data_IF_475219095256
#
_entry.id   IF_475219095256
#
_cell.length_a   1.000
_cell.length_b   1.000
_cell.length_c   1.000
_cell.angle_alpha   90.00
_cell.angle_beta   90.00
_cell.angle_gamma   90.00
#
_symmetry.space_group_name_H-M   'P 1'
#
loop_
_entity.id
_entity.type
_entity.pdbx_description
1 polymer ?
#
# COMPACT_ATOMS: atom_id res chain seq x y z
N UNK A 1 5.25 -13.72 8.89
CA UNK A 1 5.71 -12.66 8.91
C UNK A 1 6.64 -12.89 7.80
N UNK A 2 7.09 -12.19 6.82
CA UNK A 2 7.76 -12.23 5.88
C UNK A 2 9.04 -11.49 5.66
N UNK A 3 10.07 -12.03 5.76
CA UNK A 3 11.36 -11.12 5.45
C UNK A 3 12.08 -11.91 4.59
N UNK A 4 12.66 -10.20 3.49
CA UNK A 4 13.60 -10.47 2.86
C UNK A 4 14.55 -9.15 2.25
N UNK A 5 15.64 -9.75 2.23
CA UNK A 5 16.75 -8.17 1.37
C UNK A 5 16.00 -7.83 -0.12
N UNK A 6 14.70 -8.86 -0.73
CA UNK A 6 14.56 -8.20 -2.22
C UNK A 6 13.17 -7.59 -1.96
N UNK A 7 12.41 -7.00 -2.18
CA UNK A 7 10.98 -6.52 -2.35
C UNK A 7 10.84 -6.42 -3.86
N UNK A 8 10.96 -7.53 -4.36
CA UNK A 8 10.80 -7.30 -5.96
C UNK A 8 9.56 -8.23 -6.34
N UNK A 9 8.51 -8.17 -7.37
CA UNK A 9 7.58 -8.87 -7.93
C UNK A 9 7.85 -10.33 -7.29
N UNK A 10 8.76 -11.27 -7.72
CA UNK A 10 9.01 -12.66 -6.89
C UNK A 10 8.70 -13.15 -5.42
N UNK A 11 8.86 -12.20 -5.00
CA UNK A 11 8.98 -12.14 -3.57
C UNK A 11 7.23 -11.71 -2.98
N UNK A 12 6.82 -10.32 -3.48
CA UNK A 12 4.91 -10.63 -3.37
C UNK A 12 4.21 -11.56 -4.03
N UNK A 13 4.30 -12.09 -5.30
CA UNK A 13 3.86 -13.13 -5.78
C UNK A 13 3.74 -14.59 -4.45
N UNK A 14 5.26 -15.13 -4.00
CA UNK A 14 5.19 -15.88 -3.09
C UNK A 14 4.28 -15.22 -1.86
N UNK A 15 4.35 -14.44 -1.45
CA UNK A 15 3.42 -14.08 0.20
C UNK A 15 2.10 -13.69 -0.40
N UNK A 16 1.85 -13.71 -1.13
CA UNK A 16 0.19 -13.96 -1.62
C UNK A 16 -0.30 -15.22 -2.43
N UNK A 17 0.73 -15.87 -2.66
CA UNK A 17 0.67 -17.29 -2.95
C UNK A 17 0.00 -18.63 -1.62
N UNK A 18 1.38 -17.89 -0.65
CA UNK A 18 1.04 -18.47 0.49
C UNK A 18 -0.43 -18.13 1.66
N UNK A 19 -0.77 -16.80 1.59
CA UNK A 19 -1.94 -16.39 1.98
C UNK A 19 -2.83 -17.50 1.12
N UNK A 20 -2.97 -17.66 0.13
CA UNK A 20 -4.03 -18.39 -0.83
C UNK A 20 -3.65 -19.89 0.00
N UNK A 21 -2.68 -20.28 0.12
CA UNK A 21 -2.59 -22.12 0.19
C UNK A 21 -2.87 -22.15 1.60
N UNK A 22 -3.16 -20.89 2.41
CA UNK A 22 -3.67 -20.87 4.52
C UNK A 22 -4.85 -20.32 4.17
N UNK A 23 -5.67 -20.65 2.70
CA UNK A 23 -7.08 -20.70 2.82
C UNK A 23 -7.55 -19.09 2.78
N UNK A 24 -7.00 -17.96 2.92
CA UNK A 24 -7.61 -16.82 2.35
C UNK A 24 -8.11 -17.10 0.65
N UNK A 25 -9.40 -16.75 0.73
CA UNK A 25 -10.01 -16.54 -0.32
C UNK A 25 -9.86 -15.77 -1.37
N UNK A 26 -10.44 -14.56 -0.45
CA UNK A 26 -10.49 -13.69 -1.38
C UNK A 26 -10.42 -11.81 -0.70
N UNK A 27 -9.90 -11.21 -1.29
CA UNK A 27 -9.43 -9.91 -0.70
C UNK A 27 -10.07 -9.09 -1.54
N UNK A 28 -10.92 -7.68 -0.97
CA UNK A 28 -11.33 -7.08 -1.83
C UNK A 28 -10.87 -5.69 -2.20
N UNK A 29 -9.42 -5.20 -1.01
CA UNK A 29 -8.83 -4.19 -1.13
C UNK A 29 -7.50 -4.52 -0.39
N UNK A 30 -6.46 -4.34 -1.19
CA UNK A 30 -5.15 -3.99 -0.85
C UNK A 30 -4.95 -2.31 -0.55
N UNK A 31 -3.96 -2.23 0.52
CA UNK A 31 -3.46 -0.96 0.26
C UNK A 31 -2.03 -0.91 0.61
N UNK A 32 -0.43 -0.56 -0.10
CA UNK A 32 0.18 -0.34 0.18
C UNK A 32 0.91 0.61 -0.01
N UNK A 33 2.39 0.99 0.06
CA UNK A 33 3.42 2.20 -0.52
C UNK A 33 3.50 1.52 -1.56
N UNK A 34 4.19 2.41 -2.72
CA UNK A 34 3.81 2.19 -4.12
C UNK A 34 5.33 1.20 -4.16
N UNK A 35 5.73 0.18 -3.67
CA UNK A 35 6.13 -0.88 -3.48
C UNK A 35 6.21 -2.00 -5.33
N UNK A 36 7.41 -1.90 -5.94
CA UNK A 36 7.62 -2.69 -7.24
C UNK A 36 7.00 -3.86 -7.26
N UNK A 37 6.22 -4.17 -8.45
CA UNK A 37 6.02 -5.74 -8.70
C UNK A 37 5.00 -6.01 -7.72
N UNK A 38 4.37 -4.95 -6.85
CA UNK A 38 3.14 -5.48 -5.79
C UNK A 38 1.71 -5.73 -6.28
N UNK A 39 1.74 -4.50 -7.16
CA UNK A 39 0.14 -5.15 -8.57
C UNK A 39 0.59 -6.09 -9.34
N UNK A 40 1.04 -6.26 -9.58
CA UNK A 40 1.62 -7.49 -10.54
C UNK A 40 1.46 -8.55 -10.10
N UNK A 41 1.85 -8.78 -8.59
CA UNK A 41 2.10 -9.86 -7.94
C UNK A 41 0.18 -10.16 -7.20
N UNK A 42 -0.34 -9.40 -7.15
CA UNK A 42 -2.16 -9.44 -7.12
C UNK A 42 -2.84 -9.23 -7.68
N UNK A 43 -2.68 -8.90 -8.96
CA UNK A 43 -3.30 -9.56 -10.04
C UNK A 43 -3.03 -11.11 -10.45
N UNK A 44 -1.64 -11.51 -10.59
CA UNK A 44 -1.80 -13.30 -10.61
C UNK A 44 -2.70 -13.25 -9.53
N UNK A 45 -2.55 -13.74 -8.36
CA UNK A 45 -2.68 -14.51 -7.34
C UNK A 45 -4.66 -14.19 -6.79
N UNK A 46 -5.22 -12.89 -6.76
CA UNK A 46 -6.16 -12.42 -6.43
C UNK A 46 -6.80 -11.20 -7.21
N UNK A 47 -7.60 -11.82 -8.75
CA UNK A 47 -7.32 -10.88 -9.83
C UNK A 47 -8.69 -9.87 -9.76
N UNK A 48 -9.57 -10.03 -8.64
CA UNK A 48 -10.69 -9.15 -8.12
C UNK A 48 -10.20 -8.65 -7.18
N UNK A 49 -9.00 -8.01 -6.69
CA UNK A 49 -8.54 -6.92 -5.46
C UNK A 49 -8.23 -6.34 -6.12
N UNK A 50 -8.83 -4.92 -5.09
CA UNK A 50 -9.01 -3.95 -6.04
C UNK A 50 -7.23 -3.41 -5.16
N UNK A 51 -6.06 -2.90 -5.90
CA UNK A 51 -5.00 -2.42 -5.37
C UNK A 51 -5.06 -0.96 -5.20
N UNK A 52 -5.08 -0.38 -3.82
CA UNK A 52 -5.00 1.10 -3.80
C UNK A 52 -3.14 1.53 -2.91
N UNK A 53 -3.42 3.07 -3.40
CA UNK A 53 -1.81 3.17 -2.62
C UNK A 53 -2.05 3.43 -1.40
N UNK A 54 -1.37 3.32 -0.27
CA UNK A 54 -1.59 3.85 0.95
C UNK A 54 -1.34 5.05 1.36
N UNK A 55 -2.89 5.90 1.90
CA UNK A 55 -3.18 7.42 1.85
C UNK A 55 -2.38 7.53 3.08
N UNK A 56 -2.69 6.77 4.35
CA UNK A 56 -1.31 7.13 5.42
C UNK A 56 0.22 6.87 4.87
N UNK A 57 0.71 5.98 3.89
CA UNK A 57 2.22 6.59 3.67
C UNK A 57 2.24 7.84 2.56
N UNK A 58 0.96 8.39 1.99
CA UNK A 58 1.61 9.37 1.08
C UNK A 58 1.25 10.91 2.31
N UNK A 59 0.67 10.50 3.38
CA UNK A 59 0.36 11.93 4.15
C UNK A 59 1.77 11.71 4.73
N UNK A 60 2.55 10.66 5.42
CA UNK A 60 3.40 10.63 5.78
C UNK A 60 4.16 10.80 5.03
N UNK A 61 4.62 10.81 3.89
CA UNK A 61 5.54 10.51 2.80
C UNK A 61 5.67 12.40 2.84
N UNK A 62 4.79 13.08 2.66
CA UNK A 62 4.90 14.61 2.14
C UNK A 62 5.10 15.07 3.04
N UNK A 63 4.82 14.96 4.39
CA UNK A 63 4.98 15.58 5.73
C UNK A 63 6.54 15.26 6.26
N UNK A 64 7.39 14.42 5.27
CA UNK A 64 8.98 14.75 5.55
C UNK A 64 9.43 15.98 5.02
N UNK A 65 8.90 16.80 4.14
CA UNK A 65 9.56 18.10 3.62
C UNK A 65 9.41 19.21 4.04
N UNK A 66 8.74 18.70 5.02
CA UNK A 66 7.83 20.65 5.71
C UNK A 66 8.30 19.79 7.29
N UNK A 67 9.22 21.84 7.74
CA UNK A 67 9.12 21.51 9.05
C UNK A 67 8.29 21.00 10.36
N UNK A 68 8.29 20.57 10.87
CA UNK A 68 8.03 20.07 12.33
C UNK A 68 6.48 21.44 12.41
N UNK A 69 6.51 22.81 12.76
CA UNK A 69 5.89 23.79 12.81
C UNK A 69 4.65 23.63 11.76
N UNK A 70 4.96 23.41 10.80
CA UNK A 70 4.08 23.30 9.59
C UNK A 70 2.94 22.28 9.49
N UNK A 71 3.85 20.85 9.67
CA UNK A 71 2.95 19.93 9.59
C UNK A 71 1.57 19.70 9.85
N UNK A 72 1.39 20.75 11.07
CA UNK A 72 -0.05 20.15 11.62
C UNK A 72 -1.04 21.02 10.14
N UNK A 73 -0.45 22.08 10.08
CA UNK A 73 -0.84 23.16 8.97
C UNK A 73 -1.23 22.14 7.78
N UNK A 74 -0.34 21.81 6.97
CA UNK A 74 -0.08 20.84 5.89
C UNK A 74 -1.45 19.56 5.92
N UNK A 75 -1.55 18.93 6.96
CA UNK A 75 -2.04 18.21 7.20
C UNK A 75 -3.51 18.41 7.48
N UNK A 76 -3.83 19.62 7.85
CA UNK A 76 -5.15 19.85 7.99
C UNK A 76 -5.71 20.17 6.23
N UNK A 77 -4.75 20.86 5.47
CA UNK A 77 -4.67 21.07 3.92
C UNK A 77 -4.97 19.58 3.32
N UNK A 78 -4.28 18.79 3.48
CA UNK A 78 -3.99 17.65 2.93
C UNK A 78 -5.26 16.80 3.12
N UNK A 79 -5.98 16.91 4.15
CA UNK A 79 -7.51 16.34 4.64
C UNK A 79 -8.05 17.04 3.71
N UNK A 80 -8.88 17.80 3.13
CA UNK A 80 -9.15 18.31 2.34
C UNK A 80 -9.56 17.63 0.84
N UNK A 81 -8.11 16.97 0.65
CA UNK A 81 -8.29 16.69 -0.54
C UNK A 81 -8.99 14.85 -0.90
N UNK A 82 -8.51 14.22 0.36
CA UNK A 82 -9.17 12.34 0.77
C UNK A 82 -10.55 12.76 1.38
N UNK A 83 -11.10 14.02 1.70
CA UNK A 83 -12.61 14.07 2.34
C UNK A 83 -13.51 14.84 1.50
N UNK A 84 -12.83 15.34 -0.19
CA UNK A 84 -13.58 16.30 -0.91
C UNK A 84 -14.90 15.00 -1.52
N UNK A 85 -16.09 15.51 -1.32
CA UNK A 85 -17.20 14.95 -1.95
C UNK A 85 -17.70 15.52 -3.59
#
# INVERSE_FOLDING_TARGET
MWISENKGAKFWLGNFTEMQNRGVKDILIACSDNLSGMSDAIAAVYPQMEHQICIVHQIRNNLIYVSYKDRKLLAADLKLIYTCI
#
